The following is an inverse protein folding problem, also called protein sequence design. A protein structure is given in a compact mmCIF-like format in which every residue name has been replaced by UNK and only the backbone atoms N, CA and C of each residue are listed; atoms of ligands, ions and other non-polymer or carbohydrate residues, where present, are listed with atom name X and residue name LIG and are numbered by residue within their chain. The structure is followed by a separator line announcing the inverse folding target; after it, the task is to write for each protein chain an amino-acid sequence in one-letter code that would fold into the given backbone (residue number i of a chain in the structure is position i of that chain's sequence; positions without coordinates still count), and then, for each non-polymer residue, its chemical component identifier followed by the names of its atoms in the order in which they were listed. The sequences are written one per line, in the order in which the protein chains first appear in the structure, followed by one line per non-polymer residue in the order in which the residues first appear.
data_IF_996385002465
#
_entry.id   IF_996385002465
#
_cell.length_a   1.000
_cell.length_b   1.000
_cell.length_c   1.000
_cell.angle_alpha   90.00
_cell.angle_beta   90.00
_cell.angle_gamma   90.00
#
_symmetry.space_group_name_H-M   'P 1'
#
loop_
_entity.id
_entity.type
_entity.pdbx_description
1 polymer ?
#
# COMPACT_ATOMS: atom_id res chain seq x y z
N UNK A 1 16.26 25.34 -23.39
CA UNK A 1 16.71 24.13 -22.00
C UNK A 1 14.93 23.91 -21.30
N UNK A 2 15.15 22.22 -21.79
CA UNK A 2 14.11 21.50 -21.33
C UNK A 2 14.76 20.70 -19.57
N UNK A 3 14.02 21.56 -18.85
CA UNK A 3 15.09 20.86 -17.48
C UNK A 3 14.60 19.71 -17.01
N UNK A 4 14.32 18.40 -17.46
CA UNK A 4 13.09 17.69 -17.29
C UNK A 4 14.30 16.83 -15.63
N UNK A 5 13.23 17.70 -14.76
CA UNK A 5 13.26 16.70 -13.17
C UNK A 5 13.50 15.99 -13.28
N UNK A 6 14.14 15.04 -12.70
CA UNK A 6 13.89 13.53 -12.58
C UNK A 6 13.23 13.18 -11.49
N UNK A 7 11.80 12.73 -11.86
CA UNK A 7 10.62 12.48 -11.53
C UNK A 7 10.62 10.96 -11.11
N UNK A 8 11.68 10.52 -10.52
CA UNK A 8 11.04 9.12 -9.48
C UNK A 8 9.51 9.00 -9.78
N UNK A 9 8.75 9.08 -10.25
CA UNK A 9 7.52 8.18 -10.01
C UNK A 9 7.95 6.86 -9.52
N UNK A 10 7.91 6.62 -8.93
CA UNK A 10 7.50 4.96 -8.45
C UNK A 10 6.24 4.58 -9.67
N UNK A 11 7.06 4.55 -10.88
CA UNK A 11 5.93 4.14 -12.43
C UNK A 11 5.52 2.50 -12.00
N UNK A 12 5.46 2.06 -10.55
CA UNK A 12 4.41 0.72 -10.22
C UNK A 12 3.16 0.88 -11.10
N UNK A 13 3.29 0.50 -12.11
CA UNK A 13 2.24 0.08 -13.18
C UNK A 13 1.16 -0.86 -12.28
N UNK A 14 1.18 -0.92 -11.09
CA UNK A 14 1.07 -2.34 -10.35
C UNK A 14 1.46 -2.16 -8.83
N UNK A 15 0.96 -0.76 -8.25
CA UNK A 15 0.48 -0.79 -7.02
C UNK A 15 -0.18 -1.92 -6.44
N UNK A 16 0.30 -2.90 -5.26
CA UNK A 16 -0.74 -3.44 -4.50
C UNK A 16 -0.66 -3.35 -3.04
N UNK A 17 -1.73 -3.06 -2.66
CA UNK A 17 -1.84 -2.99 -0.88
C UNK A 17 -2.36 -4.28 -0.49
N UNK A 18 -1.59 -4.76 0.69
CA UNK A 18 -1.94 -5.87 1.52
C UNK A 18 -2.24 -5.45 2.69
N UNK A 19 -3.12 -5.81 3.18
CA UNK A 19 -3.56 -5.71 4.93
C UNK A 19 -3.16 -6.92 5.81
N UNK A 20 -3.01 -6.89 6.89
CA UNK A 20 -2.46 -8.40 7.59
C UNK A 20 -3.38 -7.82 9.00
N UNK A 21 -3.89 -8.76 9.88
CA UNK A 21 -4.32 -8.43 11.30
C UNK A 21 -3.08 -9.12 11.56
N UNK A 22 -2.95 -9.28 12.94
CA UNK A 22 -2.18 -9.65 14.13
C UNK A 22 -1.67 -11.14 13.97
N UNK A 23 -2.34 -11.58 13.42
CA UNK A 23 -2.32 -13.20 12.66
C UNK A 23 -2.22 -13.51 11.48
N UNK A 24 -1.30 -12.41 10.97
CA UNK A 24 -0.29 -12.27 10.09
C UNK A 24 -1.51 -12.74 8.33
N UNK A 25 -2.89 -13.10 8.65
CA UNK A 25 -3.31 -13.32 7.57
C UNK A 25 -3.84 -11.92 6.77
N UNK A 26 -3.84 -11.99 5.82
CA UNK A 26 -4.37 -11.03 4.85
C UNK A 26 -6.11 -11.08 4.75
N UNK A 27 -6.21 -9.85 5.18
CA UNK A 27 -7.69 -9.07 5.52
C UNK A 27 -8.50 -8.44 3.98
N UNK A 28 -7.31 -7.56 3.44
CA UNK A 28 -7.88 -6.89 2.06
C UNK A 28 -6.87 -6.63 1.48
N UNK A 29 -6.88 -7.06 0.42
CA UNK A 29 -6.17 -6.72 -0.98
C UNK A 29 -7.07 -5.75 -1.78
N UNK A 30 -5.82 -4.34 -1.65
CA UNK A 30 -6.38 -3.48 -3.16
C UNK A 30 -5.11 -3.02 -4.02
N UNK A 31 -5.74 -3.25 -5.39
CA UNK A 31 -4.84 -2.66 -6.38
C UNK A 31 -5.07 -1.48 -6.40
N UNK A 32 -4.07 -0.48 -6.31
CA UNK A 32 -3.63 0.95 -6.11
C UNK A 32 -3.29 1.33 -7.93
N UNK A 33 -4.24 2.54 -8.49
CA UNK A 33 -3.17 3.02 -9.94
C UNK A 33 -2.69 4.23 -9.30
N UNK A 34 -1.50 4.39 -9.39
CA UNK A 34 -0.54 5.68 -9.12
C UNK A 34 0.21 5.81 -7.60
N UNK A 35 0.36 6.85 -7.19
CA UNK A 35 1.17 6.94 -6.40
C UNK A 35 0.61 6.37 -4.85
N UNK A 36 -0.59 6.64 -4.79
CA UNK A 36 -1.49 5.89 -3.10
C UNK A 36 -2.78 5.85 -3.63
N UNK A 37 -2.82 5.00 -2.67
CA UNK A 37 -4.94 4.60 -2.51
C UNK A 37 -5.17 4.20 -1.51
N UNK A 38 -6.51 5.14 -1.35
CA UNK A 38 -7.66 4.50 -0.08
C UNK A 38 -7.74 3.23 -0.03
N UNK A 39 -7.45 3.39 1.59
CA UNK A 39 -8.09 2.15 2.18
C UNK A 39 -9.26 1.67 3.35
N UNK A 40 -10.53 1.34 2.90
CA UNK A 40 -11.65 0.98 4.00
C UNK A 40 -11.58 0.42 5.13
N UNK A 41 -11.26 0.32 5.99
CA UNK A 41 -10.89 0.01 7.22
C UNK A 41 -12.34 -0.33 8.03
N UNK A 42 -13.33 0.45 7.71
CA UNK A 42 -14.83 0.49 8.39
C UNK A 42 -15.29 -0.60 8.43
N UNK A 43 -14.80 -2.08 8.19
CA UNK A 43 -15.25 -3.39 8.69
C UNK A 43 -14.56 -4.20 9.45
N UNK A 44 -13.54 -3.71 9.21
CA UNK A 44 -12.53 -4.78 10.24
C UNK A 44 -12.91 -5.01 11.81
N UNK A 45 -12.84 -5.82 12.58
CA UNK A 45 -13.35 -5.87 13.77
C UNK A 45 -11.40 -4.56 14.37
N UNK A 46 -12.07 -4.30 15.28
CA UNK A 46 -10.74 -3.59 15.91
C UNK A 46 -9.40 -4.17 16.85
N UNK A 47 -8.28 -3.82 16.61
CA UNK A 47 -7.09 -4.31 16.52
C UNK A 47 -6.54 -3.19 15.59
N UNK A 48 -5.02 -4.26 15.79
CA UNK A 48 -3.67 -3.91 14.83
C UNK A 48 -3.92 -4.39 13.42
N UNK A 49 -3.21 -3.51 12.64
CA UNK A 49 -3.20 -3.85 10.86
C UNK A 49 -1.79 -3.90 11.00
N UNK A 50 -0.96 -4.72 9.95
CA UNK A 50 -0.06 -4.38 9.36
C UNK A 50 -0.38 -3.96 7.52
N UNK A 51 -0.08 -2.62 7.16
CA UNK A 51 -0.45 -2.65 5.71
C UNK A 51 1.06 -2.41 5.32
N UNK A 52 0.73 -3.47 3.45
CA UNK A 52 2.02 -3.28 2.93
C UNK A 52 1.88 -2.74 1.67
N UNK A 53 2.29 -1.56 0.89
CA UNK A 53 2.17 -1.28 -0.21
C UNK A 53 2.90 -2.38 -0.70
N UNK A 54 2.97 -3.01 -2.40
CA UNK A 54 3.81 -3.62 -3.11
C UNK A 54 4.71 -3.20 -4.17
N UNK A 55 5.22 -2.94 -4.76
CA UNK A 55 5.35 -2.64 -6.19
C UNK A 55 6.14 -3.49 -6.73
N UNK A 56 6.42 -3.67 -7.91
CA UNK A 56 7.15 -4.79 -9.17
C UNK A 56 8.18 -4.77 -8.61
N UNK A 57 8.80 -4.13 -7.86
CA UNK A 57 10.15 -4.73 -7.17
C UNK A 57 10.28 -5.11 -5.83
N UNK A 58 9.00 -5.08 -5.47
CA UNK A 58 8.98 -6.02 -3.60
C UNK A 58 8.38 -4.68 -3.16
N UNK A 59 8.44 -4.77 -1.76
CA UNK A 59 7.51 -3.75 -0.54
C UNK A 59 8.09 -2.59 -1.18
N UNK A 60 7.35 -1.18 -0.95
CA UNK A 60 7.70 -0.02 -0.98
C UNK A 60 7.57 0.46 -0.18
N UNK A 61 6.36 0.05 0.98
CA UNK A 61 5.71 0.89 2.21
C UNK A 61 5.73 -0.51 3.03
N UNK A 62 5.49 -0.25 4.18
CA UNK A 62 5.09 -0.56 5.21
C UNK A 62 4.63 0.06 6.38
N UNK A 63 3.04 0.03 6.89
CA UNK A 63 2.28 0.69 8.03
C UNK A 63 1.80 0.10 8.86
N UNK A 64 1.60 0.34 10.11
CA UNK A 64 0.91 0.04 10.99
C UNK A 64 -0.03 0.68 11.54
N UNK A 65 -1.66 0.20 11.54
CA UNK A 65 -2.43 0.92 12.22
C UNK A 65 -3.62 0.09 12.92
N UNK A 66 -3.89 1.24 14.12
CA UNK A 66 -4.59 0.17 14.99
C UNK A 66 -5.94 0.95 14.96
N UNK A 67 -7.11 0.09 14.61
CA UNK A 67 -8.56 0.34 14.54
C UNK A 67 -9.40 0.26 16.33
#
# INVERSE_FOLDING_TARGET
MHCTRPYAAIVAVDLNFRIFNILGQTVLRRPGSGASAELDLSGLAPGLYTIRALGTGGVLARGVVRR
#
